data_IF_207184095321
#
_entry.id   IF_207184095321
#
_cell.length_a   1.000
_cell.length_b   1.000
_cell.length_c   1.000
_cell.angle_alpha   90.00
_cell.angle_beta   90.00
_cell.angle_gamma   90.00
#
_symmetry.space_group_name_H-M   'P 1'
#
loop_
_entity.id
_entity.type
_entity.pdbx_description
1 polymer ?
#
# COMPACT_ATOMS: atom_id res chain seq x y z
N UNK A 1 -3.69 14.39 -7.19
CA UNK A 1 -2.91 13.03 -7.22
C UNK A 1 -2.18 12.90 -8.60
N UNK A 2 -0.54 12.29 -8.40
CA UNK A 2 0.24 12.05 -9.31
C UNK A 2 0.16 10.76 -10.26
N UNK A 3 -0.05 11.19 -11.28
CA UNK A 3 -0.25 10.15 -12.32
C UNK A 3 1.01 8.91 -12.13
N UNK A 4 0.59 7.77 -12.55
CA UNK A 4 1.29 6.63 -12.68
C UNK A 4 3.31 7.22 -13.54
N UNK A 5 2.95 7.54 -14.24
CA UNK A 5 4.23 8.13 -14.51
C UNK A 5 5.13 9.21 -14.23
N UNK A 6 4.45 9.87 -12.78
CA UNK A 6 4.81 11.20 -12.45
C UNK A 6 5.51 10.57 -11.52
N UNK A 7 5.02 8.95 -10.37
CA UNK A 7 5.04 8.66 -9.02
C UNK A 7 6.28 7.73 -9.73
N UNK A 8 6.46 7.17 -10.82
CA UNK A 8 8.00 6.88 -11.45
C UNK A 8 8.99 7.18 -11.68
N UNK A 9 8.64 8.26 -11.88
CA UNK A 9 10.03 9.30 -12.26
C UNK A 9 10.59 9.94 -10.93
N UNK A 10 9.53 10.19 -9.83
CA UNK A 10 9.79 10.64 -8.33
C UNK A 10 10.93 9.61 -7.70
N UNK A 11 10.23 8.17 -8.05
CA UNK A 11 10.96 7.29 -7.34
C UNK A 11 12.53 6.57 -8.16
N UNK A 12 12.76 7.21 -8.94
CA UNK A 12 13.80 6.91 -10.28
C UNK A 12 14.39 7.74 -9.99
N UNK A 13 14.21 9.57 -9.57
CA UNK A 13 15.03 10.58 -9.57
C UNK A 13 15.71 9.91 -8.21
N UNK A 14 15.05 9.66 -7.19
CA UNK A 14 15.48 8.68 -5.92
C UNK A 14 16.56 7.49 -5.95
N UNK A 15 15.75 6.12 -6.82
CA UNK A 15 16.74 4.93 -6.91
C UNK A 15 16.54 5.03 -8.52
N UNK A 16 17.51 5.23 -9.06
CA UNK A 16 18.02 5.10 -10.52
C UNK A 16 18.07 3.66 -10.90
N UNK A 17 18.99 3.08 -9.94
CA UNK A 17 19.14 1.28 -9.77
C UNK A 17 17.82 0.65 -9.95
N UNK A 18 17.06 0.65 -9.13
CA UNK A 18 15.45 0.32 -9.35
C UNK A 18 14.53 0.76 -10.78
N UNK A 19 14.70 1.96 -11.22
CA UNK A 19 14.21 2.62 -12.23
C UNK A 19 15.45 1.60 -13.68
N UNK A 20 16.16 1.54 -13.24
CA UNK A 20 16.70 0.90 -14.24
C UNK A 20 16.05 -0.99 -14.33
N UNK A 21 15.97 -1.15 -13.08
CA UNK A 21 15.44 -2.58 -12.85
C UNK A 21 14.00 -3.06 -13.08
N UNK A 22 13.02 -2.23 -13.17
CA UNK A 22 11.98 -2.28 -14.14
C UNK A 22 11.18 -2.55 -15.20
N UNK A 23 10.52 -3.73 -15.79
CA UNK A 23 10.17 -3.94 -16.68
C UNK A 23 8.64 -4.06 -17.46
N UNK A 24 8.45 -3.36 -18.31
CA UNK A 24 6.90 -3.51 -19.05
C UNK A 24 6.54 -4.86 -19.17
N UNK A 25 4.99 -4.70 -19.47
CA UNK A 25 4.42 -5.80 -19.69
C UNK A 25 4.43 -5.28 -21.38
N UNK A 26 4.37 -6.45 -22.03
CA UNK A 26 4.34 -6.43 -23.71
C UNK A 26 2.58 -6.26 -24.12
N UNK A 27 2.11 -5.92 -25.52
CA UNK A 27 0.73 -5.85 -25.56
C UNK A 27 0.35 -7.26 -25.88
N UNK A 28 1.50 -8.15 -26.32
CA UNK A 28 0.60 -9.85 -26.13
C UNK A 28 0.38 -9.87 -25.04
N UNK A 29 1.05 -10.07 -24.29
CA UNK A 29 1.11 -10.07 -22.63
C UNK A 29 -0.45 -9.75 -22.31
N UNK A 30 -0.80 -8.38 -22.30
CA UNK A 30 -1.89 -7.57 -21.94
C UNK A 30 -3.02 -8.29 -22.35
N UNK A 31 -3.26 -8.55 -23.68
CA UNK A 31 -3.91 -8.53 -24.67
C UNK A 31 -4.17 -10.28 -24.16
N UNK A 32 -3.60 -11.36 -23.83
CA UNK A 32 -3.48 -12.28 -23.27
C UNK A 32 -4.20 -12.60 -21.87
N UNK A 33 -4.14 -11.05 -20.90
CA UNK A 33 -4.93 -11.33 -19.72
C UNK A 33 -6.06 -11.00 -20.08
N UNK A 34 -6.75 -9.80 -21.09
CA UNK A 34 -7.89 -9.99 -20.94
C UNK A 34 -8.35 -10.89 -22.29
N UNK A 35 -8.24 -11.95 -22.64
CA UNK A 35 -8.54 -12.40 -23.09
C UNK A 35 -8.97 -13.97 -22.06
N UNK A 36 -7.90 -13.93 -21.19
CA UNK A 36 -8.35 -15.02 -20.16
C UNK A 36 -9.37 -14.68 -18.72
N UNK A 37 -8.79 -13.56 -18.28
CA UNK A 37 -10.59 -12.44 -18.07
C UNK A 37 -11.76 -12.16 -18.39
N UNK A 38 -11.49 -13.09 -19.90
CA UNK A 38 -13.05 -12.70 -20.69
C UNK A 38 -13.79 -10.90 -20.97
N UNK A 39 -12.51 -10.00 -20.35
CA UNK A 39 -12.69 -8.48 -20.27
C UNK A 39 -11.35 -7.67 -21.04
N UNK A 40 -12.38 -6.39 -20.80
CA UNK A 40 -11.02 -5.25 -21.28
C UNK A 40 -10.76 -4.83 -19.86
N UNK A 41 -9.32 -4.68 -19.70
CA UNK A 41 -8.34 -4.53 -18.24
C UNK A 41 -8.71 -2.88 -18.08
N UNK A 42 -9.35 -2.15 -16.80
CA UNK A 42 -9.08 -1.38 -16.51
C UNK A 42 -8.02 -0.17 -17.30
N UNK A 43 -8.31 0.99 -18.06
CA UNK A 43 -7.41 2.06 -18.37
C UNK A 43 -6.27 2.01 -17.65
N UNK A 44 -5.98 2.09 -16.48
CA UNK A 44 -5.20 2.20 -15.29
C UNK A 44 -4.54 1.33 -15.06
N UNK A 45 -4.92 0.23 -15.58
CA UNK A 45 -4.84 -1.16 -14.90
C UNK A 45 -3.46 -1.45 -16.32
N UNK A 46 -3.66 -1.61 -17.12
CA UNK A 46 -3.28 -1.80 -18.77
C UNK A 46 -2.30 -0.63 -18.49
N UNK A 47 -2.01 0.76 -18.05
CA UNK A 47 -1.27 1.93 -17.50
C UNK A 47 -0.18 1.37 -17.25
N UNK A 48 -0.48 0.51 -15.38
CA UNK A 48 0.48 -0.34 -14.82
C UNK A 48 1.17 -1.11 -15.39
N UNK A 49 0.74 -2.07 -16.15
CA UNK A 49 1.05 -2.76 -16.71
C UNK A 49 2.13 -2.86 -18.01
N UNK A 50 1.57 -1.91 -18.94
CA UNK A 50 3.13 -1.00 -19.58
C UNK A 50 4.20 -0.38 -19.37
N UNK A 51 4.19 -0.22 -17.95
CA UNK A 51 5.15 0.40 -16.97
C UNK A 51 6.03 -0.75 -16.47
N UNK A 52 5.04 -1.51 -15.36
CA UNK A 52 5.70 -2.32 -14.77
C UNK A 52 5.10 -3.97 -14.12
N UNK A 53 4.48 -3.91 -15.65
CA UNK A 53 3.55 -5.19 -15.15
C UNK A 53 4.97 -6.92 -15.29
N UNK A 54 6.02 -6.65 -16.06
CA UNK A 54 6.78 -7.68 -16.02
C UNK A 54 8.23 -7.83 -14.46
N UNK A 55 8.29 -6.71 -14.41
CA UNK A 55 8.70 -6.74 -13.02
C UNK A 55 9.18 -5.48 -12.55
N UNK A 56 8.15 -5.73 -11.28
CA UNK A 56 7.70 -4.16 -10.50
C UNK A 56 9.34 -3.64 -9.86
N UNK A 57 10.26 -4.87 -10.05
CA UNK A 57 11.36 -4.09 -8.80
C UNK A 57 11.05 -4.92 -7.61
N UNK A 58 11.77 -4.09 -6.02
CA UNK A 58 11.60 -3.98 -5.10
C UNK A 58 9.98 -3.25 -4.42
N UNK A 59 8.96 -2.31 -5.56
CA UNK A 59 7.91 -1.99 -4.58
C UNK A 59 6.96 -2.78 -4.27
N UNK A 60 7.20 -3.80 -4.18
CA UNK A 60 5.92 -4.80 -3.24
C UNK A 60 6.91 -5.52 -2.41
N UNK A 61 7.65 -5.23 -1.95
CA UNK A 61 8.33 -6.44 -1.35
C UNK A 61 7.83 -7.01 0.31
N UNK A 62 8.21 -5.81 1.00
CA UNK A 62 7.40 -5.46 2.00
C UNK A 62 6.02 -5.40 2.42
N UNK A 63 5.43 -5.02 0.99
CA UNK A 63 4.04 -4.32 1.30
C UNK A 63 3.00 -5.07 0.59
N UNK A 64 3.24 -6.29 0.07
CA UNK A 64 2.77 -7.59 0.01
C UNK A 64 3.09 -8.74 0.03
N UNK A 65 1.74 -9.50 0.26
CA UNK A 65 2.31 -11.45 0.30
C UNK A 65 1.92 -11.78 -1.35
N UNK A 66 1.55 -10.82 -2.48
CA UNK A 66 0.89 -11.06 -3.53
C UNK A 66 1.65 -10.33 -5.01
N UNK A 67 1.53 -11.46 -6.02
CA UNK A 67 2.76 -11.02 -7.05
C UNK A 67 1.97 -9.92 -7.86
N UNK A 68 2.01 -9.26 -8.25
CA UNK A 68 1.50 -8.41 -9.70
C UNK A 68 1.68 -8.87 -11.02
N UNK A 69 2.59 -9.63 -11.26
CA UNK A 69 3.25 -10.08 -12.58
C UNK A 69 2.13 -10.71 -13.22
N UNK A 70 2.89 -10.19 -14.54
CA UNK A 70 1.65 -10.59 -15.67
C UNK A 70 2.14 -12.01 -15.95
N UNK A 71 3.33 -12.82 -15.46
CA UNK A 71 3.13 -14.24 -15.83
C UNK A 71 3.18 -15.18 -14.84
N UNK A 72 2.58 -14.53 -12.98
CA UNK A 72 1.86 -15.00 -12.14
C UNK A 72 0.11 -14.84 -12.66
N UNK A 73 -0.07 -13.82 -12.78
CA UNK A 73 -1.49 -13.41 -13.02
C UNK A 73 -1.74 -14.54 -14.38
N UNK A 74 -0.89 -14.46 -15.57
CA UNK A 74 -1.71 -15.68 -16.40
C UNK A 74 -1.27 -17.16 -16.46
N UNK A 75 -0.69 -17.16 -15.09
CA UNK A 75 -0.07 -19.23 -14.94
C UNK A 75 -1.68 -19.13 -13.75
N UNK A 76 -2.09 -18.53 -12.61
CA UNK A 76 -3.27 -18.39 -12.34
C UNK A 76 -4.54 -18.83 -13.49
N UNK A 77 -4.66 -18.01 -14.91
CA UNK A 77 -5.73 -18.38 -15.80
C UNK A 77 -5.53 -19.41 -15.95
N UNK A 78 -4.10 -19.79 -16.45
CA UNK A 78 -3.55 -20.89 -17.25
C UNK A 78 -4.14 -22.32 -16.64
N UNK A 79 -3.70 -22.01 -15.15
CA UNK A 79 -4.33 -23.61 -14.19
C UNK A 79 -6.06 -23.81 -14.16
N UNK A 80 -6.84 -22.86 -14.88
CA UNK A 80 -8.03 -23.06 -14.14
C UNK A 80 -8.35 -22.10 -12.88
N UNK A 81 -7.96 -21.22 -12.53
CA UNK A 81 -7.67 -20.19 -11.68
C UNK A 81 -9.58 -20.00 -11.49
N UNK A 82 -9.66 -19.34 -10.20
CA UNK A 82 -10.69 -18.84 -10.32
C UNK A 82 -10.70 -17.40 -11.11
N UNK A 83 -11.87 -16.96 -11.53
CA UNK A 83 -12.11 -15.88 -12.10
C UNK A 83 -13.18 -15.13 -11.38
N UNK A 84 -12.68 -14.01 -10.83
CA UNK A 84 -13.34 -12.95 -10.47
C UNK A 84 -14.48 -12.43 -11.18
N UNK A 85 -16.10 -12.14 -10.82
CA UNK A 85 -16.75 -11.56 -11.61
C UNK A 85 -16.83 -10.59 -11.92
N UNK A 86 -17.61 -9.83 -12.44
CA UNK A 86 -17.88 -8.22 -12.39
C UNK A 86 -18.71 -8.06 -11.18
N UNK A 87 -17.68 -7.09 -10.48
CA UNK A 87 -17.08 -5.58 -11.02
C UNK A 87 -15.61 -6.26 -11.02
N UNK A 88 -15.06 -7.00 -10.22
CA UNK A 88 -13.65 -6.95 -10.11
C UNK A 88 -12.90 -7.88 -11.24
N UNK A 89 -11.39 -7.12 -11.28
CA UNK A 89 -10.49 -8.21 -11.99
C UNK A 89 -9.20 -7.94 -11.07
N UNK A 90 -8.47 -9.43 -11.50
CA UNK A 90 -7.31 -9.96 -10.51
C UNK A 90 -6.07 -8.97 -11.27
N UNK A 91 -6.06 -8.20 -9.44
CA UNK A 91 -4.51 -7.73 -10.05
C UNK A 91 -3.01 -8.05 -9.19
N UNK A 92 -2.95 -8.81 -8.64
CA UNK A 92 -2.31 -9.52 -7.92
C UNK A 92 -2.34 -10.90 -7.14
N UNK A 93 -1.69 -11.88 -7.28
CA UNK A 93 -1.86 -13.17 -6.62
C UNK A 93 -0.57 -13.50 -5.55
N UNK A 94 -1.07 -14.21 -4.66
CA UNK A 94 -0.08 -15.28 -3.64
C UNK A 94 0.02 -15.83 -4.33
N UNK A 95 1.22 -16.30 -4.10
CA UNK A 95 2.57 -17.18 -5.03
C UNK A 95 2.10 -18.88 -4.21
N UNK A 96 2.24 -18.28 -2.96
CA UNK A 96 2.11 -19.54 -2.02
C UNK A 96 0.65 -20.07 -1.46
N UNK A 97 -0.36 -19.69 -2.13
CA UNK A 97 -1.89 -20.07 -1.72
C UNK A 97 -2.73 -19.41 -0.61
N UNK A 98 -1.92 -18.59 0.18
CA UNK A 98 -1.67 -17.36 1.03
C UNK A 98 -3.10 -16.41 1.04
N UNK A 99 -4.13 -16.28 1.82
CA UNK A 99 -5.81 -15.74 1.28
C UNK A 99 -5.51 -14.28 1.61
N UNK A 100 -4.06 -13.66 0.53
CA UNK A 100 -3.98 -12.13 0.08
C UNK A 100 -4.19 -12.10 -1.17
N UNK A 101 -5.29 -12.24 -1.96
CA UNK A 101 -5.64 -11.67 -3.35
C UNK A 101 -5.84 -10.16 -3.61
N UNK A 102 -5.74 -9.82 -4.44
CA UNK A 102 -5.95 -8.15 -4.77
C UNK A 102 -6.56 -7.84 -6.07
N UNK A 103 -7.85 -7.64 -5.69
CA UNK A 103 -8.85 -7.23 -6.85
C UNK A 103 -8.48 -5.92 -7.46
N UNK A 104 -9.12 -5.28 -8.67
CA UNK A 104 -9.43 -4.04 -8.94
C UNK A 104 -11.27 -3.84 -8.81
N UNK A 105 -11.59 -3.43 -8.18
CA UNK A 105 -12.87 -2.85 -7.96
C UNK A 105 -13.48 -1.96 -9.18
N UNK A 106 -14.36 -2.27 -10.23
CA UNK A 106 -14.94 -1.07 -11.08
C UNK A 106 -15.21 -0.11 -10.03
N UNK A 107 -15.99 0.88 -10.15
CA UNK A 107 -16.39 1.99 -9.75
C UNK A 107 -17.82 1.99 -10.33
N UNK A 108 -18.88 1.94 -9.96
CA UNK A 108 -20.38 1.65 -10.43
C UNK A 108 -20.45 2.75 -11.53
N UNK A 109 -21.27 2.23 -12.45
CA UNK A 109 -21.13 3.14 -13.82
C UNK A 109 -22.26 4.31 -13.47
N UNK A 110 -22.57 4.51 -12.11
CA UNK A 110 -23.95 5.63 -11.65
C UNK A 110 -23.79 7.07 -12.01
N UNK A 111 -23.13 7.82 -13.36
CA UNK A 111 -23.51 8.59 -13.41
C UNK A 111 -22.58 9.73 -13.64
N UNK A 112 -20.94 9.07 -13.26
CA UNK A 112 -20.31 10.28 -13.08
C UNK A 112 -19.24 9.69 -13.91
N UNK A 113 -19.18 10.11 -15.15
CA UNK A 113 -18.65 9.82 -16.51
C UNK A 113 -17.11 9.00 -16.40
N UNK A 114 -16.41 8.18 -16.82
CA UNK A 114 -15.44 7.60 -17.53
C UNK A 114 -13.83 7.72 -17.08
N UNK A 115 -13.42 8.49 -15.93
CA UNK A 115 -12.37 8.82 -15.09
C UNK A 115 -12.03 8.53 -13.35
N UNK A 116 -13.20 7.61 -12.97
CA UNK A 116 -12.97 7.08 -11.86
C UNK A 116 -12.05 5.71 -11.88
N UNK A 117 -11.29 5.96 -11.38
CA UNK A 117 -10.10 4.67 -11.00
C UNK A 117 -10.71 4.25 -10.32
N UNK A 118 -10.44 2.31 -10.54
CA UNK A 118 -10.80 1.41 -9.53
C UNK A 118 -10.43 1.79 -8.41
N UNK A 119 -10.87 0.94 -7.58
CA UNK A 119 -10.39 0.38 -5.90
C UNK A 119 -9.95 -0.84 -6.19
N UNK A 120 -8.66 -0.03 -5.37
CA UNK A 120 -7.89 -1.94 -4.87
C UNK A 120 -8.50 -2.43 -3.51
N UNK A 121 -8.71 -3.78 -4.00
CA UNK A 121 -9.65 -4.57 -2.71
C UNK A 121 -9.30 -5.94 -2.61
N UNK A 122 -9.41 -6.19 -1.65
CA UNK A 122 -9.07 -7.82 -1.00
C UNK A 122 -9.66 -8.63 -0.77
N UNK A 123 -10.28 -10.32 -0.98
CA UNK A 123 -11.22 -10.76 -0.29
C UNK A 123 -11.13 -12.29 -0.19
N UNK A 124 -11.28 -13.12 0.33
CA UNK A 124 -10.91 -14.42 0.22
C UNK A 124 -11.66 -15.06 -1.04
N UNK A 125 -11.24 -15.83 -1.90
CA UNK A 125 -11.56 -16.31 -2.81
C UNK A 125 -13.09 -17.66 -2.31
N UNK A 126 -13.72 -18.13 -2.82
CA UNK A 126 -14.67 -19.07 -2.87
C UNK A 126 -13.87 -20.34 -2.50
N UNK A 127 -14.02 -21.34 -1.87
CA UNK A 127 -13.27 -22.46 -1.63
C UNK A 127 -11.78 -22.32 -1.23
N UNK A 128 -11.25 -21.47 -0.85
CA UNK A 128 -9.99 -20.92 -0.59
C UNK A 128 -9.63 -21.24 0.87
N UNK A 129 -8.68 -21.11 1.55
CA UNK A 129 -8.21 -21.70 3.18
C UNK A 129 -9.12 -20.50 4.03
N UNK A 130 -10.20 -20.75 4.88
CA UNK A 130 -10.76 -19.61 5.27
C UNK A 130 -10.10 -18.72 6.45
N UNK A 131 -10.19 -17.72 6.11
CA UNK A 131 -9.68 -16.84 6.58
C UNK A 131 -10.15 -16.42 7.74
N UNK A 132 -9.49 -15.92 8.63
CA UNK A 132 -10.48 -15.64 10.38
C UNK A 132 -11.11 -14.52 9.76
N UNK A 133 -11.79 -13.90 8.79
CA UNK A 133 -12.68 -12.63 8.76
C UNK A 133 -14.10 -13.43 7.61
N UNK A 134 -14.81 -12.69 7.49
CA UNK A 134 -16.21 -12.91 6.81
C UNK A 134 -15.93 -12.40 5.44
N UNK A 135 -14.93 -12.07 4.35
CA UNK A 135 -14.44 -10.88 3.68
C UNK A 135 -14.34 -11.87 2.43
N UNK A 136 -15.60 -11.67 1.61
CA UNK A 136 -16.15 -12.39 0.48
C UNK A 136 -15.96 -11.35 -0.81
N UNK A 137 -16.61 -11.19 -1.76
CA UNK A 137 -16.67 -10.35 -2.74
C UNK A 137 -17.96 -9.50 -2.81
N UNK A 138 -19.04 -9.57 -1.79
CA UNK A 138 -20.13 -8.65 -1.49
C UNK A 138 -19.24 -7.77 -0.23
N UNK A 139 -18.10 -7.99 0.31
CA UNK A 139 -18.06 -7.26 1.59
C UNK A 139 -16.34 -7.42 2.00
N UNK A 140 -15.73 -6.57 0.57
CA UNK A 140 -14.19 -7.02 0.20
C UNK A 140 -13.46 -5.79 0.99
N UNK A 141 -12.16 -6.15 1.61
CA UNK A 141 -11.97 -5.25 2.04
C UNK A 141 -11.11 -4.10 1.28
N UNK A 142 -10.92 -3.07 1.50
CA UNK A 142 -10.68 -1.69 0.78
C UNK A 142 -9.45 -1.34 1.44
N UNK A 143 -8.31 -1.34 0.26
CA UNK A 143 -6.60 -1.75 0.83
C UNK A 143 -6.53 -0.16 0.00
N UNK A 144 -7.32 0.42 -0.98
CA UNK A 144 -6.84 1.59 -1.64
C UNK A 144 -7.90 2.21 -2.15
N UNK A 145 -8.10 3.91 -2.05
CA UNK A 145 -9.00 4.42 -3.17
C UNK A 145 -8.91 4.29 -4.52
N UNK A 146 -7.65 4.31 -4.64
CA UNK A 146 -6.84 4.27 -6.43
C UNK A 146 -6.10 3.22 -6.63
N UNK A 147 -5.59 2.77 -7.14
CA UNK A 147 -4.23 1.93 -7.88
C UNK A 147 -3.10 2.90 -7.71
N UNK A 148 -3.19 4.42 -8.06
CA UNK A 148 -1.63 5.04 -8.06
C UNK A 148 -1.51 5.69 -6.81
N UNK A 149 -2.89 5.51 -5.80
CA UNK A 149 -2.02 5.46 -4.66
C UNK A 149 -1.65 4.58 -3.83
N UNK A 150 -2.10 3.45 -4.25
CA UNK A 150 -1.49 2.10 -3.44
C UNK A 150 -0.26 1.79 -4.39
N UNK A 151 0.22 2.37 -5.07
CA UNK A 151 1.72 2.20 -6.40
C UNK A 151 2.57 2.94 -5.92
N UNK A 152 2.02 4.34 -5.39
CA UNK A 152 2.85 5.38 -4.65
C UNK A 152 3.61 4.92 -3.08
N UNK A 153 1.89 4.56 -1.98
CA UNK A 153 2.58 4.14 -0.73
C UNK A 153 3.36 2.88 -1.05
N UNK A 154 2.99 1.98 -1.63
CA UNK A 154 4.16 0.48 -1.97
C UNK A 154 5.44 1.07 -2.14
N UNK A 155 5.87 1.97 -3.16
CA UNK A 155 7.26 2.57 -3.51
C UNK A 155 7.81 3.37 -2.70
N UNK A 156 6.78 4.15 -1.90
CA UNK A 156 7.29 5.08 -1.22
C UNK A 156 7.91 4.21 0.26
N UNK A 157 6.80 3.01 0.85
CA UNK A 157 7.45 2.37 1.70
C UNK A 157 9.06 1.93 1.34
N UNK A 158 9.09 1.35 0.11
CA UNK A 158 10.11 0.24 0.00
C UNK A 158 11.52 0.80 -0.85
N UNK A 159 11.19 1.95 -1.17
CA UNK A 159 12.25 3.04 -2.04
C UNK A 159 13.22 4.30 -1.19
N UNK A 160 11.80 4.56 -0.40
CA UNK A 160 12.19 5.92 0.18
C UNK A 160 11.62 5.59 1.40
N UNK A 161 10.88 5.38 2.42
CA UNK A 161 10.67 5.38 3.72
C UNK A 161 11.88 4.56 4.09
N UNK A 162 12.97 3.67 4.16
CA UNK A 162 13.75 2.96 4.55
C UNK A 162 15.06 4.35 4.82
N UNK A 163 15.19 4.98 3.80
CA UNK A 163 16.13 6.29 4.21
C UNK A 163 16.27 7.03 5.12
N UNK A 164 14.97 7.37 5.60
CA UNK A 164 14.80 8.17 6.94
C UNK A 164 13.46 7.53 7.48
N UNK A 165 13.55 6.33 8.32
CA UNK A 165 12.75 6.07 9.35
C UNK A 165 13.01 6.29 11.07
N UNK A 166 12.12 6.32 11.11
CA UNK A 166 12.47 5.98 12.85
C UNK A 166 11.15 5.21 13.02
N UNK A 167 11.69 4.69 14.24
CA UNK A 167 10.29 3.54 14.92
C UNK A 167 10.61 4.07 16.53
N UNK A 168 9.37 4.44 16.94
CA UNK A 168 9.20 5.28 17.99
C UNK A 168 8.23 4.40 19.00
N UNK A 169 8.84 3.42 20.67
CA UNK A 169 8.17 3.17 21.20
C UNK A 169 7.45 4.34 22.18
N UNK A 170 6.17 4.24 22.01
CA UNK A 170 5.39 5.20 23.19
C UNK A 170 4.57 4.69 23.68
N UNK A 171 4.65 4.99 25.54
CA UNK A 171 3.73 4.72 26.52
C UNK A 171 2.92 5.84 26.60
N UNK A 172 1.41 6.09 26.32
CA UNK A 172 0.35 6.81 26.31
C UNK A 172 -0.42 6.52 27.70
N UNK A 173 0.05 7.55 29.10
CA UNK A 173 -0.51 7.26 30.17
C UNK A 173 -2.12 7.45 30.10
N UNK A 174 -2.47 6.96 31.37
CA UNK A 174 -4.16 6.67 31.36
C UNK A 174 -4.42 8.12 31.46
N UNK A 175 -5.80 8.47 30.33
CA UNK A 175 -6.26 9.54 30.35
C UNK A 175 -6.86 9.49 28.79
N UNK A 176 -6.62 8.30 27.72
CA UNK A 176 -5.93 7.96 26.59
C UNK A 176 -6.61 9.17 25.55
N UNK A 177 -8.31 9.18 25.76
CA UNK A 177 -9.33 10.12 24.66
C UNK A 177 -8.24 11.36 23.82
N UNK A 178 -8.46 12.55 24.75
CA UNK A 178 -8.35 13.41 24.29
C UNK A 178 -6.75 13.82 23.50
N UNK A 179 -5.65 13.27 24.32
CA UNK A 179 -4.03 13.26 23.76
C UNK A 179 -4.00 12.30 22.14
N UNK A 180 -4.82 11.60 22.58
CA UNK A 180 -4.80 10.69 21.15
C UNK A 180 -5.45 11.76 19.88
N UNK A 181 -6.46 12.40 20.14
CA UNK A 181 -7.01 13.55 18.88
C UNK A 181 -5.92 14.52 18.98
N UNK A 182 -5.39 14.54 19.95
CA UNK A 182 -4.44 16.06 19.91
C UNK A 182 -3.65 15.35 19.01
N UNK A 183 -2.45 14.24 19.10
CA UNK A 183 -1.90 13.47 18.13
C UNK A 183 -2.31 13.49 16.60
N UNK A 184 -3.42 13.15 16.37
CA UNK A 184 -4.01 13.06 15.07
C UNK A 184 -4.41 15.08 14.58
N UNK A 185 -4.58 15.41 15.76
CA UNK A 185 -4.93 17.19 15.08
C UNK A 185 -3.41 17.66 14.80
N UNK A 186 -2.49 17.36 15.72
CA UNK A 186 -1.34 17.99 15.18
C UNK A 186 -0.32 17.55 13.61
N UNK A 187 -0.58 15.72 13.72
CA UNK A 187 -0.67 15.45 12.22
C UNK A 187 -1.38 16.15 11.10
N UNK A 188 -2.69 16.34 11.51
CA UNK A 188 -3.46 16.79 10.77
C UNK A 188 -2.94 18.52 10.33
N UNK A 189 -2.46 18.97 11.22
CA UNK A 189 -1.98 20.73 10.87
C UNK A 189 -0.96 20.40 9.94
N UNK A 190 -0.08 19.48 10.19
CA UNK A 190 1.61 19.08 8.98
C UNK A 190 0.71 19.47 7.80
N UNK A 191 -0.94 19.00 7.55
CA UNK A 191 -1.41 18.79 6.51
C UNK A 191 -1.21 17.33 5.63
N UNK A 192 -0.83 15.91 6.38
CA UNK A 192 -1.01 14.94 6.61
C UNK A 192 -2.38 14.33 6.50
N UNK A 193 -3.25 13.89 6.06
CA UNK A 193 -4.19 13.20 5.62
C UNK A 193 -4.41 11.89 6.76
N UNK A 194 -5.59 11.81 7.48
CA UNK A 194 -6.20 10.47 8.10
C UNK A 194 -6.12 9.52 7.30
N UNK A 195 -5.77 8.05 7.30
CA UNK A 195 -5.99 6.82 6.15
C UNK A 195 -6.20 6.00 7.57
N UNK A 196 -7.95 5.43 7.11
CA UNK A 196 -8.59 4.47 8.15
C UNK A 196 -7.91 2.91 7.70
N UNK A 197 -6.72 2.91 8.82
CA UNK A 197 -5.96 1.52 8.77
C UNK A 197 -5.88 0.67 7.96
N UNK A 198 -4.92 0.17 7.47
CA UNK A 198 -5.24 -1.08 6.61
C UNK A 198 -3.75 -1.91 7.16
N UNK A 199 -3.66 -3.31 7.24
CA UNK A 199 -2.85 -3.98 7.38
C UNK A 199 -1.97 -3.90 9.01
N UNK A 200 -2.46 -4.43 9.75
CA UNK A 200 -2.47 -4.83 11.49
C UNK A 200 -2.36 -2.64 12.66
N UNK A 201 -2.13 -1.83 11.52
CA UNK A 201 -1.77 -0.89 12.01
C UNK A 201 -3.47 0.13 12.61
N UNK A 202 -3.05 0.78 13.83
CA UNK A 202 -4.42 1.05 14.38
C UNK A 202 -4.92 2.67 13.89
N UNK A 203 -3.82 3.55 13.14
CA UNK A 203 -4.38 4.49 12.21
C UNK A 203 -2.97 4.36 11.82
N UNK A 204 -2.88 5.54 10.50
CA UNK A 204 -2.04 5.91 9.62
C UNK A 204 -2.40 7.46 9.06
N UNK A 205 -1.28 8.43 9.19
CA UNK A 205 -1.41 9.43 8.20
C UNK A 205 -0.66 9.58 7.58
N UNK A 206 -0.68 10.41 6.09
CA UNK A 206 0.34 10.46 5.16
C UNK A 206 0.02 11.51 4.84
N UNK A 207 1.03 12.40 4.05
CA UNK A 207 0.99 13.53 3.06
C UNK A 207 2.03 12.83 1.75
N UNK A 208 2.65 13.56 1.00
CA UNK A 208 3.51 13.11 -0.07
C UNK A 208 4.77 12.73 0.33
N UNK A 209 5.20 13.73 0.71
CA UNK A 209 6.95 13.48 1.32
C UNK A 209 6.57 12.92 2.76
N UNK A 210 6.04 12.30 3.14
CA UNK A 210 6.10 11.58 4.71
C UNK A 210 4.63 10.59 5.48
N UNK A 211 5.42 10.00 6.37
CA UNK A 211 3.91 9.10 6.64
C UNK A 211 4.15 8.58 8.62
N UNK A 212 2.88 8.46 9.07
CA UNK A 212 3.30 8.07 10.22
C UNK A 212 2.12 7.75 10.44
N UNK A 213 2.49 6.06 11.05
CA UNK A 213 1.74 5.25 11.61
C UNK A 213 1.77 4.13 13.15
N UNK A 214 0.83 4.09 13.23
CA UNK A 214 0.99 3.60 14.79
C UNK A 214 -0.16 2.11 14.89
N UNK A 215 0.39 1.26 16.11
CA UNK A 215 -0.07 0.38 16.02
C UNK A 215 -0.19 0.27 18.18
N UNK A 216 -1.70 0.23 18.06
CA UNK A 216 -2.46 -0.25 19.30
C UNK A 216 -2.66 -1.30 19.57
N UNK A 217 -2.14 -2.35 20.21
CA UNK A 217 -2.39 -3.56 21.00
C UNK A 217 -3.62 -3.94 22.19
N UNK A 218 -3.60 -2.38 23.34
CA UNK A 218 -4.53 -2.55 24.44
C UNK A 218 -4.14 -1.22 24.49
N UNK A 219 -5.32 -0.88 25.46
CA UNK A 219 -5.25 0.48 26.33
C UNK A 219 -3.71 0.86 26.61
N UNK A 220 -2.99 -0.44 27.86
CA UNK A 220 -2.27 0.20 28.45
C UNK A 220 -0.67 -0.67 27.51
N UNK A 221 -0.85 -1.15 26.37
CA UNK A 221 0.35 -1.27 26.17
C UNK A 221 1.05 -0.19 25.16
N UNK A 222 2.47 -0.67 25.32
CA UNK A 222 3.20 0.69 24.06
C UNK A 222 2.68 0.98 22.94
N UNK A 223 2.62 2.14 22.19
CA UNK A 223 2.09 2.17 21.16
C UNK A 223 3.52 2.27 20.68
N UNK A 224 3.49 1.57 19.13
CA UNK A 224 4.35 1.34 18.27
C UNK A 224 4.15 2.63 17.05
N UNK A 225 5.10 4.10 16.81
CA UNK A 225 4.95 4.77 16.10
C UNK A 225 5.89 4.26 15.11
N UNK A 226 5.16 4.33 13.81
CA UNK A 226 6.66 4.59 12.83
C UNK A 226 6.55 5.98 11.98
N UNK A 227 7.59 6.35 11.64
CA UNK A 227 7.73 7.85 10.77
C UNK A 227 8.39 7.84 10.13
N UNK A 228 8.02 7.90 8.86
CA UNK A 228 9.14 8.25 7.69
C UNK A 228 8.84 8.90 6.77
N UNK A 229 9.57 9.67 6.13
CA UNK A 229 10.05 10.96 5.65
C UNK A 229 11.36 10.75 4.25
N UNK A 230 10.88 11.91 3.01
CA UNK A 230 11.87 11.78 1.79
C UNK A 230 13.03 13.14 2.16
N UNK A 231 12.15 13.59 3.50
CA UNK A 231 13.27 14.76 4.11
C UNK A 231 13.21 14.30 5.33
N UNK A 232 14.82 14.66 6.05
CA UNK A 232 15.45 14.71 7.55
C UNK A 232 14.65 15.13 8.23
N UNK A 233 14.43 16.83 7.47
CA UNK A 233 14.10 18.08 8.54
C UNK A 233 12.35 17.96 8.57
N UNK A 234 11.59 17.39 8.03
CA UNK A 234 10.54 17.14 8.10
C UNK A 234 10.49 15.60 9.00
N UNK A 235 10.70 14.75 8.90
CA UNK A 235 11.22 13.53 10.19
C UNK A 235 11.26 13.87 11.23
N UNK A 236 12.44 15.05 11.26
CA UNK A 236 12.55 15.64 12.54
C UNK A 236 11.63 16.64 13.34
N UNK A 237 11.09 17.14 12.43
CA UNK A 237 9.53 17.81 12.63
C UNK A 237 8.21 17.14 13.42
N UNK A 238 7.94 16.05 12.70
CA UNK A 238 6.73 15.09 12.13
C UNK A 238 7.13 13.90 14.06
N UNK A 239 8.62 13.89 14.37
CA UNK A 239 9.34 13.10 15.93
C UNK A 239 9.27 14.27 17.39
N UNK A 240 9.70 15.70 16.77
CA UNK A 240 9.31 16.52 17.54
C UNK A 240 7.98 16.87 18.13
N UNK A 241 7.18 17.05 17.00
CA UNK A 241 5.47 16.64 17.24
C UNK A 241 4.68 15.46 18.27
N UNK A 242 5.63 14.66 18.21
CA UNK A 242 5.44 13.79 18.92
C UNK A 242 6.06 13.49 20.23
N UNK A 243 6.81 14.12 20.39
CA UNK A 243 7.37 14.41 22.03
C UNK A 243 6.94 14.93 22.47
N UNK A 244 6.29 16.28 21.96
CA UNK A 244 5.32 17.49 22.44
C UNK A 244 4.36 17.14 23.73
N UNK A 245 3.50 15.62 22.56
CA UNK A 245 2.45 14.71 23.32
C UNK A 245 2.88 13.67 24.49
N UNK A 246 3.93 13.78 24.87
CA UNK A 246 4.36 13.38 26.29
C UNK A 246 4.68 11.63 26.31
N UNK A 247 6.17 11.38 27.04
CA UNK A 247 6.47 10.00 27.12
C UNK A 247 6.56 9.08 26.00
N UNK A 248 7.64 9.74 25.15
CA UNK A 248 8.17 9.09 23.99
C UNK A 248 9.87 8.51 24.41
N UNK A 249 10.00 6.93 24.62
CA UNK A 249 11.10 7.24 24.86
C UNK A 249 12.02 6.22 23.97
N UNK A 250 12.48 7.38 23.36
CA UNK A 250 13.12 7.13 21.93
C UNK A 250 14.35 6.01 22.47
N UNK A 251 14.12 4.20 22.48
CA UNK A 251 14.96 3.24 22.48
C UNK A 251 15.96 3.40 21.74
N UNK A 252 16.18 3.74 20.81
CA UNK A 252 16.88 3.96 19.84
C UNK A 252 16.66 4.98 18.77
N UNK A 253 17.35 5.89 17.48
CA UNK A 253 17.61 6.08 16.57
C UNK A 253 18.09 4.84 15.88
N UNK A 254 17.13 3.44 14.91
CA UNK A 254 17.88 2.91 14.74
C UNK A 254 17.62 3.07 13.88
N UNK A 255 18.94 3.59 12.61
CA UNK A 255 18.80 4.30 11.09
C UNK A 255 18.56 2.81 10.75
N UNK A 256 17.74 2.72 9.66
CA UNK A 256 17.51 1.30 8.84
C UNK A 256 18.55 1.52 7.80
N UNK A 257 19.66 1.77 8.31
CA UNK A 257 21.14 2.41 7.38
C UNK A 257 21.38 0.73 7.06
N UNK A 258 21.15 -0.39 8.00
CA UNK A 258 20.81 -1.80 6.86
C UNK A 258 19.83 -1.83 6.16
N UNK A 259 19.79 -2.15 4.49
CA UNK A 259 18.71 -3.23 4.38
C UNK A 259 17.91 -4.19 5.22
N UNK A 260 16.66 -4.31 5.58
CA UNK A 260 16.55 -5.60 6.70
C UNK A 260 16.81 -6.84 6.11
N UNK A 261 17.83 -7.11 5.24
CA UNK A 261 18.57 -8.28 4.68
C UNK A 261 20.49 -7.87 5.09
N UNK A 262 20.65 -8.67 6.07
CA UNK A 262 21.58 -9.53 6.42
C UNK A 262 21.31 -10.80 7.43
#
# INVERSE_FOLDING_TARGET
MLSLDAILQYFGGEDPEWLASVAPASAAEIGAIEARAERTLPPIYRRYLELLGREPGVLFDEYLGADPRVDRILTHYDAGGWRPPPPYTLFARDPEGQPIDLFLRDRDRDGAADQAEPYLVSFAMPGGPRNMRDDGPDRPILLAPELRTFVFRAGFDNLIGSRYSTLIRARIPEGVGERWAALDEAVDKMGMRHEHGSDAWTSSHRAHEAAIQWLRNGPDEPVLIRAWSDDEGLLHTLVAALGVCGQVVVDGLHPTNSPIYS
#
